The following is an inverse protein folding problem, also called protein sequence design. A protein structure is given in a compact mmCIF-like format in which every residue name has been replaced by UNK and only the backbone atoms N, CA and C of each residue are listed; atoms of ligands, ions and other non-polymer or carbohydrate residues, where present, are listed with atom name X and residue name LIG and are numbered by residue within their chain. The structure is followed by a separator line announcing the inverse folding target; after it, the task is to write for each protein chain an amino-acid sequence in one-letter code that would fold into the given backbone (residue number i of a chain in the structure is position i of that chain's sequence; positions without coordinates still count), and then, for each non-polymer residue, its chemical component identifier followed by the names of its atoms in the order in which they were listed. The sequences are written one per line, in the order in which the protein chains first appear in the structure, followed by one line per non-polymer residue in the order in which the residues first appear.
data_IF_213591113523
#
_entry.id   IF_213591113523
#
_cell.length_a   1.000
_cell.length_b   1.000
_cell.length_c   1.000
_cell.angle_alpha   90.00
_cell.angle_beta   90.00
_cell.angle_gamma   90.00
#
_symmetry.space_group_name_H-M   'P 1'
#
loop_
_entity.id
_entity.type
_entity.pdbx_description
1 polymer ?
#
# COMPACT_ATOMS: atom_id res chain seq x y z
N UNK A 1 -7.31 -1.26 -14.64
CA UNK A 1 -8.33 -0.49 -13.62
C UNK A 1 -7.02 0.51 -13.26
N UNK A 2 -7.39 1.78 -13.28
CA UNK A 2 -6.29 2.86 -13.43
C UNK A 2 -7.30 3.91 -11.70
N UNK A 3 -6.58 4.35 -11.42
CA UNK A 3 -7.37 5.85 -9.93
C UNK A 3 -6.25 6.95 -10.29
N UNK A 4 -7.09 7.99 -10.23
CA UNK A 4 -6.19 9.45 -9.66
C UNK A 4 -7.06 9.47 -8.33
N UNK A 5 -6.10 10.19 -7.35
CA UNK A 5 -6.20 11.12 -6.13
C UNK A 5 -6.01 12.40 -6.07
N UNK A 6 -6.86 13.11 -5.17
CA UNK A 6 -6.75 14.52 -5.45
C UNK A 6 -7.13 15.14 -3.64
N UNK A 7 -6.46 16.08 -3.80
CA UNK A 7 -6.81 16.71 -1.87
C UNK A 7 -6.15 16.75 -1.19
N UNK A 8 -5.77 17.66 -0.16
CA UNK A 8 -4.57 17.90 0.33
C UNK A 8 -5.05 17.82 1.85
N UNK A 9 -3.91 17.23 2.38
CA UNK A 9 -3.89 16.67 3.98
C UNK A 9 -4.96 17.32 5.30
N UNK A 10 -4.73 19.00 4.89
CA UNK A 10 -6.07 19.54 5.57
C UNK A 10 -7.01 20.66 5.01
N UNK A 11 -7.05 20.40 3.36
CA UNK A 11 -8.20 20.42 2.78
C UNK A 11 -9.54 19.71 3.36
N UNK A 12 -10.73 20.25 2.53
CA UNK A 12 -11.94 19.88 3.17
C UNK A 12 -11.66 18.21 3.27
N UNK A 13 -11.74 17.66 1.63
CA UNK A 13 -12.24 16.30 1.57
C UNK A 13 -11.02 15.88 0.51
N UNK A 14 -10.67 14.65 0.63
CA UNK A 14 -9.83 13.63 0.02
C UNK A 14 -10.92 12.79 -1.35
N UNK A 15 -10.38 12.85 -2.54
CA UNK A 15 -10.89 12.20 -3.61
C UNK A 15 -10.00 10.99 -4.23
N UNK A 16 -10.92 10.66 -4.98
CA UNK A 16 -10.32 9.48 -5.61
C UNK A 16 -11.46 9.02 -7.13
N UNK A 17 -11.04 8.88 -8.22
CA UNK A 17 -12.03 8.67 -9.01
C UNK A 17 -11.09 7.03 -9.51
N UNK A 18 -12.03 6.04 -9.60
CA UNK A 18 -11.44 5.18 -10.31
C UNK A 18 -12.11 4.90 -11.43
N UNK A 19 -11.79 4.25 -12.65
CA UNK A 19 -11.51 4.05 -14.20
C UNK A 19 -11.39 2.34 -14.46
N UNK A 20 -12.18 2.01 -15.46
CA UNK A 20 -11.77 0.57 -16.16
C UNK A 20 -12.60 -0.40 -15.00
N UNK A 21 -13.62 -0.03 -13.93
CA UNK A 21 -14.49 -0.86 -13.62
C UNK A 21 -15.43 -1.78 -13.91
N UNK A 22 -15.37 -3.16 -14.21
CA UNK A 22 -16.25 -3.66 -14.98
C UNK A 22 -17.73 -3.68 -14.12
N UNK A 23 -19.18 -3.50 -14.96
CA UNK A 23 -20.45 -3.78 -14.65
C UNK A 23 -20.70 -4.54 -14.23
N UNK A 24 -21.47 -4.60 -12.64
CA UNK A 24 -22.18 -5.99 -12.23
C UNK A 24 -21.30 -6.65 -10.94
N UNK A 25 -20.10 -5.35 -10.63
CA UNK A 25 -19.10 -6.23 -9.74
C UNK A 25 -20.02 -5.34 -8.22
N UNK A 26 -20.14 -6.33 -7.25
CA UNK A 26 -20.34 -5.54 -5.90
C UNK A 26 -19.65 -5.03 -5.15
N UNK A 27 -20.44 -4.20 -4.28
CA UNK A 27 -19.24 -3.09 -3.77
C UNK A 27 -19.94 -2.89 -2.31
N UNK A 28 -19.29 -3.21 -1.87
CA UNK A 28 -19.50 -2.74 0.16
C UNK A 28 -18.61 -1.82 0.54
N UNK A 29 -19.60 -0.35 0.84
CA UNK A 29 -19.42 0.82 1.48
C UNK A 29 -18.41 0.13 2.76
N UNK A 30 -18.90 -1.24 3.96
CA UNK A 30 -18.31 -1.47 4.82
C UNK A 30 -17.23 -2.39 5.04
N UNK A 31 -17.06 -2.95 3.27
CA UNK A 31 -15.49 -3.69 3.43
C UNK A 31 -14.73 -2.39 3.35
N UNK A 32 -14.98 -1.50 2.17
CA UNK A 32 -14.15 -0.44 2.15
C UNK A 32 -13.61 0.37 3.43
N UNK A 33 -14.45 0.79 4.41
CA UNK A 33 -14.44 1.47 5.61
C UNK A 33 -13.37 0.69 6.18
N UNK A 34 -13.39 -0.81 6.37
CA UNK A 34 -13.11 -1.37 7.17
C UNK A 34 -11.54 -1.61 6.95
N UNK A 35 -10.93 -1.53 5.63
CA UNK A 35 -9.72 -1.22 5.16
C UNK A 35 -8.79 -0.17 5.75
N UNK A 36 -9.97 1.51 5.40
CA UNK A 36 -9.62 2.19 5.89
C UNK A 36 -9.46 2.32 7.33
N UNK A 37 -10.06 1.48 8.39
CA UNK A 37 -9.88 1.56 9.37
C UNK A 37 -8.98 0.80 10.10
N UNK A 38 -8.29 -0.17 9.55
CA UNK A 38 -7.04 -1.15 9.37
C UNK A 38 -5.72 -0.21 9.38
N UNK A 39 -5.74 1.05 7.83
CA UNK A 39 -4.67 1.45 7.92
C UNK A 39 -4.86 2.26 8.90
N UNK A 40 -5.21 3.06 9.82
CA UNK A 40 -5.77 4.15 11.27
C UNK A 40 -5.01 3.16 12.05
N UNK A 41 -5.19 1.82 12.31
CA UNK A 41 -4.88 1.39 13.76
C UNK A 41 -3.40 0.92 13.33
N UNK A 42 -2.78 0.84 14.58
CA UNK A 42 -1.52 0.40 14.79
C UNK A 42 -1.24 0.63 15.92
N UNK A 43 0.29 0.55 16.65
CA UNK A 43 1.18 1.07 17.33
C UNK A 43 1.95 2.45 16.80
N UNK A 44 2.25 3.14 18.17
CA UNK A 44 2.84 4.09 17.27
C UNK A 44 2.69 5.04 16.85
N UNK A 45 1.05 5.46 16.52
CA UNK A 45 0.56 6.39 15.56
C UNK A 45 0.32 7.50 16.73
N UNK A 46 0.16 9.04 15.79
CA UNK A 46 0.49 9.99 16.46
C UNK A 46 -1.11 10.17 16.30
N UNK A 47 -1.68 11.30 17.26
CA UNK A 47 -2.88 11.89 18.08
C UNK A 47 -4.03 12.44 17.20
N UNK A 48 -3.74 12.65 15.75
CA UNK A 48 -3.91 13.31 14.65
C UNK A 48 -5.19 11.85 14.25
N UNK A 49 -4.72 10.54 14.60
CA UNK A 49 -5.71 9.07 14.27
C UNK A 49 -6.75 9.70 14.94
N UNK A 50 -7.06 9.87 16.44
CA UNK A 50 -7.87 10.31 17.49
C UNK A 50 -9.10 11.16 17.14
N UNK A 51 -8.41 12.43 15.82
CA UNK A 51 -9.35 12.96 15.57
C UNK A 51 -10.02 12.06 14.37
N UNK A 52 -9.28 11.77 13.25
CA UNK A 52 -9.87 11.62 11.86
C UNK A 52 -10.76 9.67 12.15
N UNK A 53 -11.52 9.63 11.44
CA UNK A 53 -12.36 8.46 11.72
C UNK A 53 -12.71 8.44 10.12
N UNK A 54 -11.77 7.88 9.09
CA UNK A 54 -12.04 7.95 7.41
C UNK A 54 -13.35 7.05 7.63
N UNK A 55 -14.50 7.76 6.85
CA UNK A 55 -15.14 7.02 6.01
C UNK A 55 -15.79 7.82 4.95
N UNK A 56 -15.89 6.21 3.78
CA UNK A 56 -15.78 6.53 2.21
C UNK A 56 -17.33 7.05 2.14
N UNK A 57 -17.57 8.19 1.31
CA UNK A 57 -18.27 8.38 0.47
C UNK A 57 -18.86 7.84 -0.93
N UNK A 58 -19.44 7.19 -1.54
CA UNK A 58 -19.42 6.63 -3.48
C UNK A 58 -20.61 7.39 -3.62
N UNK A 59 -20.01 8.56 -4.61
CA UNK A 59 -20.78 9.50 -5.53
C UNK A 59 -21.45 8.85 -6.80
N UNK A 60 -20.69 8.48 -7.33
CA UNK A 60 -20.78 7.83 -8.98
C UNK A 60 -20.33 6.40 -8.91
N UNK A 61 -20.47 6.33 -10.12
CA UNK A 61 -20.66 4.68 -10.84
C UNK A 61 -21.00 3.35 -10.14
N UNK A 62 -21.33 3.49 -8.88
CA UNK A 62 -22.52 2.55 -8.49
C UNK A 62 -23.84 2.79 -8.29
N UNK A 63 -24.80 1.59 -8.47
CA UNK A 63 -25.96 1.42 -8.13
C UNK A 63 -27.19 0.87 -7.57
N UNK A 64 -27.78 0.22 -6.76
CA UNK A 64 -28.22 -0.39 -5.50
C UNK A 64 -27.14 -1.68 -5.11
N UNK A 65 -25.77 -1.14 -5.10
CA UNK A 65 -24.48 -2.02 -4.61
C UNK A 65 -24.07 -2.42 -5.73
N UNK A 66 -23.83 -1.96 -7.24
CA UNK A 66 -23.26 -2.35 -8.00
C UNK A 66 -22.93 -2.03 -8.74
N UNK A 67 -21.56 -2.13 -9.65
CA UNK A 67 -21.00 -0.84 -10.21
C UNK A 67 -22.02 -1.19 -11.55
N UNK A 68 -21.77 0.00 -12.07
CA UNK A 68 -22.65 0.45 -13.49
C UNK A 68 -21.97 0.46 -15.05
N UNK A 69 -20.11 0.18 -14.75
CA UNK A 69 -18.97 0.54 -15.94
C UNK A 69 -18.75 1.77 -16.22
N UNK A 70 -19.37 2.65 -15.10
CA UNK A 70 -19.05 4.24 -15.47
C UNK A 70 -17.56 3.86 -13.73
N UNK A 71 -17.10 5.76 -14.35
CA UNK A 71 -15.96 5.84 -13.42
C UNK A 71 -16.44 5.52 -11.71
N UNK A 72 -15.80 5.42 -11.13
CA UNK A 72 -16.52 5.14 -9.16
C UNK A 72 -15.31 6.40 -9.06
N UNK A 73 -16.47 7.33 -8.25
CA UNK A 73 -15.84 8.64 -7.14
C UNK A 73 -16.08 8.13 -5.52
N UNK A 74 -14.95 8.22 -5.23
CA UNK A 74 -15.16 8.06 -3.67
C UNK A 74 -14.66 9.36 -2.79
N UNK A 75 -15.09 9.75 -1.92
CA UNK A 75 -14.35 10.92 -1.04
C UNK A 75 -14.40 10.22 0.63
N UNK A 76 -13.29 11.32 1.05
CA UNK A 76 -13.66 11.40 2.38
C UNK A 76 -13.38 12.65 3.02
N UNK A 77 -13.85 12.58 3.74
CA UNK A 77 -14.06 14.37 4.52
C UNK A 77 -12.84 14.07 5.67
N UNK A 78 -11.91 15.23 5.45
CA UNK A 78 -11.29 15.62 6.84
C UNK A 78 -12.34 15.96 7.51
N UNK A 79 -11.92 15.23 9.01
CA UNK A 79 -12.06 16.04 10.42
C UNK A 79 -11.47 17.05 10.63
N UNK A 80 -10.59 17.46 10.42
CA UNK A 80 -9.90 18.27 11.39
C UNK A 80 -9.59 19.96 10.27
N UNK A 81 -10.60 19.39 9.08
CA UNK A 81 -10.54 21.24 8.54
C UNK A 81 -11.48 22.15 9.09
N UNK A 82 -12.45 21.83 9.80
CA UNK A 82 -12.83 23.20 10.77
C UNK A 82 -11.43 23.76 11.67
N UNK A 83 -10.23 23.53 11.51
CA UNK A 83 -9.01 24.38 12.16
C UNK A 83 -8.10 24.86 11.06
N UNK A 84 -8.39 24.54 9.70
CA UNK A 84 -7.78 25.36 8.79
C UNK A 84 -8.35 25.92 7.65
N UNK A 85 -9.88 26.35 7.58
CA UNK A 85 -10.66 26.96 7.06
C UNK A 85 -9.86 27.96 6.39
N UNK A 86 -9.68 28.92 7.16
CA UNK A 86 -8.44 30.19 6.83
C UNK A 86 -7.52 29.58 5.68
N UNK A 87 -6.92 29.15 6.90
CA UNK A 87 -4.89 29.21 6.15
C UNK A 87 -4.83 28.02 5.45
N UNK A 88 -6.11 27.19 4.52
CA UNK A 88 -6.45 26.25 3.20
C UNK A 88 -7.17 26.51 2.79
N UNK A 89 -7.75 28.12 2.84
CA UNK A 89 -8.64 28.77 1.87
C UNK A 89 -8.65 28.35 0.26
N UNK A 90 -9.29 28.00 -0.43
CA UNK A 90 -9.19 27.86 -2.18
C UNK A 90 -9.20 29.04 -2.75
N UNK A 91 -9.97 30.24 -1.75
CA UNK A 91 -9.49 31.61 -2.78
C UNK A 91 -10.11 32.57 -1.45
N UNK A 92 -9.45 33.77 -2.39
CA UNK A 92 -9.24 34.87 -1.07
C UNK A 92 -7.64 35.48 -0.55
N UNK A 93 -7.56 36.11 0.06
CA UNK A 93 -6.48 36.72 0.51
C UNK A 93 -5.76 35.94 1.67
N UNK A 94 -4.69 35.60 1.56
CA UNK A 94 -4.15 35.02 3.03
C UNK A 94 -4.17 35.91 4.18
N UNK A 95 -4.60 35.04 5.22
CA UNK A 95 -4.61 35.72 7.20
C UNK A 95 -2.87 36.42 6.97
N UNK A 96 -3.59 37.56 7.66
CA UNK A 96 -2.36 38.63 8.06
C UNK A 96 -1.27 37.72 9.14
N UNK A 97 -1.54 37.10 9.93
CA UNK A 97 -0.93 36.40 10.40
C UNK A 97 -0.60 34.80 9.92
N UNK A 98 -0.52 34.38 8.57
CA UNK A 98 -0.12 33.32 8.26
C UNK A 98 1.30 33.27 8.31
N UNK A 99 1.98 32.48 9.42
CA UNK A 99 3.49 31.84 8.98
C UNK A 99 3.83 30.97 7.92
N UNK A 100 4.25 31.27 7.17
CA UNK A 100 5.34 30.15 6.22
C UNK A 100 5.85 29.74 6.93
N UNK A 101 6.01 28.10 6.50
CA UNK A 101 6.90 27.03 6.58
C UNK A 101 8.18 27.48 5.44
N UNK A 102 9.24 27.70 6.31
CA UNK A 102 10.71 27.98 5.75
C UNK A 102 11.63 26.76 6.39
N UNK A 103 11.44 25.60 7.05
CA UNK A 103 12.31 25.22 7.41
C UNK A 103 11.92 23.80 7.35
N UNK A 104 12.24 23.54 5.70
CA UNK A 104 12.16 21.84 5.42
C UNK A 104 12.75 20.82 5.86
N UNK A 105 11.89 19.81 6.21
CA UNK A 105 12.38 18.59 6.81
C UNK A 105 13.44 18.04 6.42
N UNK A 106 14.33 17.26 6.65
CA UNK A 106 15.79 16.85 6.29
C UNK A 106 14.60 14.73 5.75
N UNK A 107 14.48 14.63 4.76
CA UNK A 107 14.15 13.34 4.03
C UNK A 107 12.77 13.11 3.74
N UNK A 108 12.06 14.78 3.69
CA UNK A 108 10.78 14.89 3.20
C UNK A 108 10.62 15.44 1.64
N UNK A 109 9.86 15.92 1.38
CA UNK A 109 9.64 16.35 -0.06
C UNK A 109 9.63 17.91 -0.29
N UNK A 110 9.58 18.50 1.41
CA UNK A 110 9.72 19.97 1.41
C UNK A 110 10.61 20.40 0.21
N UNK A 111 11.91 20.40 0.37
CA UNK A 111 12.81 21.34 -0.33
C UNK A 111 12.77 21.05 -1.46
N UNK A 112 12.63 19.93 -2.11
CA UNK A 112 12.81 19.79 -3.20
C UNK A 112 11.42 20.12 -4.26
N UNK A 113 10.11 20.02 -3.60
CA UNK A 113 8.72 20.49 -3.90
C UNK A 113 8.72 22.11 -3.91
N UNK A 114 9.76 22.86 -3.41
CA UNK A 114 9.31 24.14 -3.11
C UNK A 114 10.43 24.74 -4.30
N UNK A 115 11.58 24.02 -4.53
CA UNK A 115 12.40 23.82 -5.80
C UNK A 115 11.84 24.05 -7.08
N UNK A 116 11.40 22.65 -7.38
CA UNK A 116 10.55 22.16 -8.39
C UNK A 116 9.67 22.79 -8.80
N UNK A 117 8.79 23.70 -8.34
CA UNK A 117 7.63 24.34 -8.41
C UNK A 117 7.80 25.53 -8.09
N UNK A 118 9.15 26.90 -7.85
CA UNK A 118 8.96 27.92 -7.59
C UNK A 118 7.89 28.53 -6.81
N UNK A 119 7.88 27.42 -5.50
CA UNK A 119 7.41 28.02 -4.48
C UNK A 119 7.89 28.19 -2.96
N UNK A 120 7.47 28.96 -2.30
CA UNK A 120 8.32 30.32 -1.08
C UNK A 120 7.86 29.39 0.07
N UNK A 121 6.60 28.27 0.34
CA UNK A 121 6.24 27.99 1.49
C UNK A 121 5.93 26.46 1.17
N UNK A 122 6.59 25.60 1.86
CA UNK A 122 6.55 24.45 2.21
C UNK A 122 5.62 23.69 2.48
N UNK A 123 4.68 24.63 3.09
CA UNK A 123 3.39 24.15 3.26
C UNK A 123 2.44 23.44 1.95
N UNK A 124 2.57 24.25 1.40
CA UNK A 124 1.96 23.85 -0.56
C UNK A 124 2.55 22.24 -0.72
N UNK A 125 3.59 22.05 -0.35
CA UNK A 125 4.39 20.53 -0.60
C UNK A 125 3.83 19.63 0.23
N UNK A 126 4.05 20.05 1.34
CA UNK A 126 3.59 19.09 2.34
C UNK A 126 2.03 18.90 2.24
N UNK A 127 1.39 19.12 2.29
CA UNK A 127 -0.17 19.35 2.49
C UNK A 127 -0.43 18.17 1.12
N UNK A 128 0.13 17.80 0.36
CA UNK A 128 0.19 17.01 -0.89
C UNK A 128 0.86 15.96 -0.36
N UNK A 129 2.12 15.63 -0.41
CA UNK A 129 3.21 15.04 0.19
C UNK A 129 2.87 14.18 1.34
N UNK A 130 1.73 14.87 2.32
CA UNK A 130 1.88 13.70 3.55
C UNK A 130 1.32 12.39 3.17
N UNK A 131 1.46 11.54 4.14
CA UNK A 131 0.82 9.90 4.10
C UNK A 131 -0.57 10.12 4.04
N UNK A 132 -1.44 10.80 4.65
CA UNK A 132 -3.10 11.10 4.42
C UNK A 132 -3.43 10.97 3.03
N UNK A 133 -2.95 11.58 2.59
CA UNK A 133 -3.21 10.83 0.89
C UNK A 133 -3.22 9.26 0.20
N UNK A 134 -2.63 8.87 1.52
CA UNK A 134 -2.74 6.88 1.17
C UNK A 134 -4.00 6.51 1.72
N UNK A 135 -4.58 7.26 2.33
CA UNK A 135 -6.42 7.11 2.76
C UNK A 135 -6.68 6.73 1.24
N UNK A 136 -7.04 7.85 0.28
CA UNK A 136 -7.70 7.80 -1.17
C UNK A 136 -7.00 6.26 -1.83
N UNK A 137 -5.69 6.07 -1.52
CA UNK A 137 -5.21 4.79 -2.23
C UNK A 137 -6.44 3.61 -2.01
N UNK A 138 -6.78 3.60 -0.16
CA UNK A 138 -6.71 2.54 0.07
C UNK A 138 -8.65 2.54 -0.01
N UNK A 139 -9.26 3.71 -0.16
CA UNK A 139 -10.47 3.64 -0.39
C UNK A 139 -10.50 3.31 -1.94
N UNK A 140 -9.40 3.89 -3.42
CA UNK A 140 -9.67 3.59 -4.52
C UNK A 140 -9.64 1.76 -4.86
N UNK A 141 -8.62 1.22 -3.68
CA UNK A 141 -7.86 0.10 -3.49
C UNK A 141 -9.43 -1.03 -3.07
N UNK A 142 -10.19 -0.63 -2.27
CA UNK A 142 -11.34 -1.41 -2.09
C UNK A 142 -12.17 -1.64 -3.32
N UNK A 143 -12.09 -1.03 -4.33
CA UNK A 143 -13.18 -1.41 -5.74
C UNK A 143 -12.46 -3.15 -5.86
N UNK A 144 -10.72 -2.68 -6.07
CA UNK A 144 -9.79 -3.82 -6.91
C UNK A 144 -10.02 -4.50 -5.71
N UNK A 145 -9.96 -4.16 -4.36
CA UNK A 145 -10.47 -5.79 -3.29
C UNK A 145 -11.62 -6.80 -3.44
N UNK A 146 -12.71 -5.86 -3.89
CA UNK A 146 -13.61 -6.84 -4.23
C UNK A 146 -13.90 -7.25 -5.56
N UNK A 147 -13.50 -6.75 -6.48
CA UNK A 147 -13.28 -7.65 -7.74
C UNK A 147 -12.40 -8.76 -7.59
N UNK A 148 -11.03 -8.60 -7.14
CA UNK A 148 -10.22 -9.77 -6.67
C UNK A 148 -10.64 -10.71 -6.17
N UNK A 149 -11.37 -10.11 -4.72
CA UNK A 149 -12.14 -11.13 -3.70
C UNK A 149 -13.27 -12.13 -4.65
N UNK A 150 -13.90 -11.74 -5.59
CA UNK A 150 -15.03 -12.45 -5.95
C UNK A 150 -14.33 -13.64 -7.11
N UNK A 151 -13.09 -12.91 -7.51
CA UNK A 151 -12.19 -13.84 -8.36
C UNK A 151 -11.69 -15.45 -7.85
N UNK A 152 -11.69 -14.90 -6.56
CA UNK A 152 -11.24 -16.18 -5.30
C UNK A 152 -9.66 -15.95 -4.98
N UNK A 153 -9.09 -14.44 -5.25
CA UNK A 153 -8.38 -13.75 -4.69
C UNK A 153 -8.37 -13.23 -3.60
N UNK A 154 -7.04 -13.44 -2.35
CA UNK A 154 -7.24 -12.90 -1.14
C UNK A 154 -5.73 -12.42 -1.23
N UNK A 155 -5.54 -11.06 -0.20
CA UNK A 155 -4.66 -10.16 -0.12
C UNK A 155 -4.39 -9.93 1.69
N UNK A 156 -3.08 -9.78 1.80
CA UNK A 156 -2.81 -9.83 3.34
C UNK A 156 -1.68 -9.01 3.39
N UNK A 157 -0.95 -8.82 4.69
CA UNK A 157 0.50 -8.61 4.54
C UNK A 157 0.56 -8.71 6.51
N UNK A 158 1.69 -8.62 6.62
CA UNK A 158 1.75 -8.76 8.41
C UNK A 158 3.56 -8.14 8.52
N UNK A 159 3.96 -7.77 9.48
CA UNK A 159 5.03 -6.95 9.95
C UNK A 159 6.19 -8.27 10.46
N UNK A 160 7.32 -7.93 9.37
CA UNK A 160 8.42 -8.72 10.13
C UNK A 160 9.36 -8.22 10.50
N UNK A 161 9.73 -6.62 10.73
CA UNK A 161 10.42 -6.07 11.66
C UNK A 161 10.34 -4.53 12.32
N UNK A 162 10.75 -4.06 13.22
CA UNK A 162 10.75 -2.62 13.39
C UNK A 162 11.46 -2.45 14.07
N UNK A 163 12.61 -1.12 13.45
CA UNK A 163 13.68 -1.33 13.96
C UNK A 163 14.43 -2.30 13.61
N UNK A 164 15.54 -2.75 14.89
CA UNK A 164 16.23 -3.83 14.84
C UNK A 164 15.51 -5.39 15.43
N UNK A 165 14.14 -5.35 16.04
CA UNK A 165 13.54 -6.18 16.38
C UNK A 165 12.63 -6.67 15.56
N UNK A 166 12.93 -8.02 15.03
CA UNK A 166 12.69 -8.94 13.95
C UNK A 166 12.02 -10.15 14.52
N UNK A 167 11.12 -10.67 13.72
CA UNK A 167 10.38 -11.75 14.16
C UNK A 167 10.95 -13.03 13.32
N UNK A 168 11.59 -14.20 14.00
CA UNK A 168 12.07 -14.99 13.59
C UNK A 168 11.18 -16.06 12.23
N UNK A 169 11.92 -16.44 11.46
CA UNK A 169 11.13 -17.28 10.35
C UNK A 169 12.08 -18.54 9.76
N UNK A 170 11.67 -19.77 10.17
CA UNK A 170 13.04 -20.77 9.55
C UNK A 170 12.93 -20.48 8.14
N UNK A 171 11.63 -20.48 7.36
CA UNK A 171 11.68 -20.59 5.55
C UNK A 171 10.63 -19.04 5.66
N UNK A 172 10.63 -18.40 5.37
CA UNK A 172 10.04 -17.26 5.03
C UNK A 172 9.05 -17.79 4.25
N UNK A 173 9.14 -18.30 3.53
CA UNK A 173 8.37 -18.48 1.71
C UNK A 173 6.82 -19.66 2.54
N UNK A 174 7.46 -20.36 3.08
CA UNK A 174 6.51 -21.46 3.67
C UNK A 174 5.57 -20.89 4.82
N UNK A 175 6.68 -19.94 5.35
CA UNK A 175 5.94 -19.01 7.08
C UNK A 175 4.94 -17.71 6.41
N UNK A 176 4.89 -17.41 5.13
CA UNK A 176 4.32 -16.59 4.21
C UNK A 176 3.26 -16.78 4.35
N UNK A 177 2.18 -18.02 4.24
CA UNK A 177 0.88 -18.43 4.08
C UNK A 177 0.59 -19.22 5.09
N UNK A 178 0.99 -19.34 6.20
CA UNK A 178 0.96 -19.98 7.73
C UNK A 178 0.32 -19.27 8.48
N UNK A 179 -0.04 -18.13 8.19
CA UNK A 179 -0.62 -16.54 9.24
C UNK A 179 -2.25 -16.80 8.63
N UNK A 180 -3.27 -16.76 9.41
CA UNK A 180 -4.44 -16.07 8.65
C UNK A 180 -4.78 -14.56 9.12
N UNK A 181 -5.73 -14.10 8.27
CA UNK A 181 -5.50 -12.34 8.50
C UNK A 181 -6.19 -12.03 9.92
N UNK A 182 -7.14 -12.99 10.67
CA UNK A 182 -7.08 -12.94 12.29
C UNK A 182 -5.54 -12.91 12.73
N UNK A 183 -4.78 -14.14 12.55
CA UNK A 183 -3.44 -14.06 13.87
C UNK A 183 -3.17 -12.74 13.24
N UNK A 184 -3.25 -11.88 12.45
CA UNK A 184 -2.19 -10.93 12.28
C UNK A 184 -2.98 -9.50 12.65
N UNK A 185 -4.50 -9.65 13.00
CA UNK A 185 -4.89 -7.78 12.95
C UNK A 185 -5.70 -8.25 14.33
N UNK A 186 -4.94 -9.37 15.02
CA UNK A 186 -5.30 -9.57 16.80
C UNK A 186 -3.74 -8.58 17.04
N UNK A 187 -2.71 -8.66 16.73
CA UNK A 187 -1.89 -7.80 17.26
C UNK A 187 -1.56 -6.27 16.80
N UNK A 188 -1.40 -5.53 17.57
CA UNK A 188 -1.28 -3.88 17.47
C UNK A 188 -0.13 -3.68 16.43
N UNK A 189 1.19 -4.14 15.99
CA UNK A 189 1.84 -3.85 15.08
C UNK A 189 1.65 -4.83 13.70
N UNK A 190 0.83 -5.98 13.91
CA UNK A 190 0.56 -6.51 12.60
C UNK A 190 1.28 -7.68 12.82
N UNK A 191 2.01 -8.10 13.74
CA UNK A 191 3.51 -8.92 13.81
C UNK A 191 2.19 -10.25 14.32
N UNK A 192 2.63 -11.34 13.25
CA UNK A 192 1.34 -13.08 14.18
C UNK A 192 2.40 -13.39 15.28
N UNK A 193 3.29 -12.99 15.61
CA UNK A 193 4.73 -13.34 16.69
C UNK A 193 3.96 -12.64 17.55
N UNK A 194 3.66 -13.25 18.75
CA UNK A 194 3.09 -12.25 20.09
C UNK A 194 4.82 -11.96 20.85
N UNK A 195 5.09 -12.59 20.64
CA UNK A 195 6.76 -12.07 21.21
C UNK A 195 7.50 -11.29 20.45
N UNK A 196 7.56 -11.31 19.57
CA UNK A 196 8.33 -9.96 18.49
C UNK A 196 7.28 -8.95 18.22
N UNK A 197 5.99 -8.91 18.39
CA UNK A 197 5.08 -8.08 18.78
C UNK A 197 5.71 -7.19 20.11
N UNK A 198 5.32 -7.83 21.10
CA UNK A 198 5.96 -7.12 22.40
C UNK A 198 7.35 -6.22 22.34
N UNK A 199 8.20 -7.06 21.83
CA UNK A 199 9.27 -6.34 21.56
C UNK A 199 9.88 -5.43 20.09
N UNK A 200 8.96 -5.44 19.80
CA UNK A 200 8.41 -3.88 18.58
C UNK A 200 7.56 -2.86 19.25
N UNK A 201 6.55 -3.34 19.92
CA UNK A 201 5.90 -1.92 20.41
C UNK A 201 7.01 -1.57 21.63
N UNK A 202 7.73 -2.34 22.82
CA UNK A 202 8.94 -1.69 23.53
C UNK A 202 9.68 -1.10 22.52
N UNK A 203 10.26 -1.34 21.31
CA UNK A 203 11.29 -0.55 21.02
C UNK A 203 10.95 0.86 20.25
N UNK A 204 9.28 0.63 19.78
CA UNK A 204 8.29 1.76 19.28
C UNK A 204 8.46 2.92 20.65
N UNK A 205 8.11 2.04 22.00
CA UNK A 205 8.33 3.34 23.09
C UNK A 205 9.17 4.06 23.53
N UNK A 206 10.84 3.10 23.52
CA UNK A 206 12.28 3.63 23.47
C UNK A 206 12.15 4.97 22.36
N UNK A 207 11.79 4.75 21.18
CA UNK A 207 12.26 5.59 20.13
C UNK A 207 11.29 6.42 20.30
N UNK A 208 10.13 6.78 20.52
CA UNK A 208 9.10 7.89 21.07
C UNK A 208 9.62 8.93 22.39
N UNK A 209 9.99 8.30 23.34
CA UNK A 209 10.51 8.75 24.63
C UNK A 209 12.01 9.51 23.87
N UNK A 210 12.38 9.01 23.04
CA UNK A 210 14.04 9.57 22.62
C UNK A 210 13.77 10.88 21.47
N UNK A 211 12.22 10.91 21.18
CA UNK A 211 11.48 11.85 20.11
C UNK A 211 12.31 11.43 18.65
N UNK A 212 12.66 10.28 18.35
CA UNK A 212 12.80 9.35 17.42
C UNK A 212 11.57 8.76 16.57
N UNK A 213 12.10 8.19 15.44
CA UNK A 213 11.22 7.17 14.89
C UNK A 213 11.64 6.23 14.36
N UNK A 214 10.92 4.99 14.02
CA UNK A 214 11.41 3.70 13.50
C UNK A 214 10.92 3.48 11.85
N UNK A 215 11.63 2.96 11.31
CA UNK A 215 10.95 1.96 10.14
C UNK A 215 11.14 0.46 10.20
N UNK A 216 10.95 0.01 9.64
CA UNK A 216 10.96 -1.69 9.46
C UNK A 216 10.78 -2.05 7.89
N UNK A 217 10.19 -3.66 7.90
CA UNK A 217 9.88 -4.32 6.71
C UNK A 217 8.57 -5.27 7.07
N UNK A 218 7.70 -5.23 5.94
CA UNK A 218 6.70 -6.40 6.03
C UNK A 218 6.33 -6.65 4.64
N UNK A 219 5.53 -7.92 5.05
CA UNK A 219 5.48 -8.68 3.76
C UNK A 219 4.06 -8.50 3.63
N UNK A 220 3.81 -8.68 2.31
CA UNK A 220 2.22 -8.69 1.68
C UNK A 220 2.74 -9.69 0.73
N UNK A 221 1.20 -10.74 0.88
CA UNK A 221 0.79 -12.14 0.40
C UNK A 221 -0.55 -11.92 -0.33
N UNK A 222 0.10 -12.63 -1.69
CA UNK A 222 -1.56 -13.15 -2.27
C UNK A 222 -1.99 -14.56 -2.63
N UNK A 223 -3.03 -14.97 -2.30
CA UNK A 223 -3.12 -16.03 -2.47
C UNK A 223 -4.62 -16.60 -4.00
N UNK A 224 -4.49 -17.56 -4.23
CA UNK A 224 -5.67 -17.76 -5.45
C UNK A 224 -5.57 -16.91 -6.73
N UNK A 225 -4.08 -16.70 -7.01
CA UNK A 225 -3.81 -16.27 -8.26
C UNK A 225 -3.40 -17.10 -8.88
N UNK A 226 -4.51 -17.24 -10.48
CA UNK A 226 -3.99 -17.79 -11.40
C UNK A 226 -3.05 -17.92 -12.07
N UNK A 227 -2.34 -19.25 -12.98
CA UNK A 227 -1.46 -18.63 -13.58
C UNK A 227 -1.62 -18.06 -14.75
N UNK A 228 0.13 -17.64 -15.48
CA UNK A 228 0.10 -16.99 -16.18
C UNK A 228 -0.84 -15.83 -16.39
N UNK A 229 -0.65 -14.89 -15.28
CA UNK A 229 -1.21 -13.26 -15.37
C UNK A 229 0.03 -12.48 -15.15
N UNK A 230 -0.30 -11.66 -16.23
CA UNK A 230 0.95 -10.64 -16.44
C UNK A 230 1.26 -10.99 -17.97
N UNK A 231 2.75 -10.45 -17.99
CA UNK A 231 3.16 -10.64 -19.40
C UNK A 231 4.79 -10.55 -19.39
N UNK A 232 5.24 -11.11 -20.35
CA UNK A 232 6.33 -11.22 -20.48
C UNK A 232 6.79 -10.78 -21.78
N UNK A 233 6.41 -10.24 -22.37
CA UNK A 233 6.11 -9.72 -24.27
C UNK A 233 7.10 -8.31 -24.13
N UNK A 234 6.63 -7.58 -22.92
CA UNK A 234 7.46 -5.95 -22.91
C UNK A 234 7.99 -5.43 -21.45
N UNK A 235 8.87 -5.28 -21.22
CA UNK A 235 9.18 -4.42 -19.47
C UNK A 235 8.09 -3.75 -18.70
N UNK A 236 7.36 -3.29 -19.61
CA UNK A 236 5.86 -3.07 -18.63
C UNK A 236 5.14 -3.91 -18.71
N UNK A 237 4.67 -4.78 -19.32
CA UNK A 237 3.74 -6.08 -19.14
C UNK A 237 4.09 -6.94 -18.01
N UNK A 238 5.45 -6.91 -17.48
CA UNK A 238 5.61 -7.48 -16.62
C UNK A 238 5.33 -7.23 -14.76
N UNK A 239 4.44 -7.90 -14.36
CA UNK A 239 3.99 -7.92 -13.08
C UNK A 239 5.36 -6.97 -12.07
N UNK A 240 6.27 -7.54 -12.23
CA UNK A 240 7.71 -7.67 -11.28
C UNK A 240 7.62 -6.25 -11.21
N UNK A 241 8.15 -5.69 -12.61
CA UNK A 241 7.96 -3.87 -13.47
C UNK A 241 6.49 -3.48 -12.12
N UNK A 242 5.57 -3.79 -12.74
CA UNK A 242 3.91 -2.44 -12.12
C UNK A 242 4.46 -2.74 -11.20
N UNK A 243 4.43 -4.17 -10.13
CA UNK A 243 4.33 -4.03 -8.78
C UNK A 243 5.51 -2.95 -8.27
N UNK A 244 6.44 -3.12 -8.40
CA UNK A 244 7.48 -2.44 -7.95
C UNK A 244 7.43 -1.23 -8.39
N UNK A 245 6.95 -0.40 -9.22
CA UNK A 245 6.77 0.57 -9.19
C UNK A 245 5.43 1.09 -8.44
N UNK A 246 4.65 0.43 -8.74
CA UNK A 246 3.05 0.80 -7.19
C UNK A 246 3.80 0.98 -6.24
N UNK A 247 4.38 -0.21 -5.50
CA UNK A 247 4.86 -0.27 -4.09
C UNK A 247 6.15 0.73 -3.82
N UNK A 248 6.99 1.18 -4.99
CA UNK A 248 7.84 2.35 -4.59
C UNK A 248 7.35 3.64 -4.62
N UNK A 249 6.28 3.73 -5.63
CA UNK A 249 5.22 4.97 -5.35
C UNK A 249 4.98 4.91 -3.26
N UNK A 250 4.54 4.30 -2.97
CA UNK A 250 4.27 4.58 -1.41
C UNK A 250 5.44 5.36 -1.22
N UNK A 251 5.07 6.60 0.06
CA UNK A 251 6.12 7.19 0.49
C UNK A 251 6.68 6.39 1.79
N UNK A 252 8.18 6.88 1.59
CA UNK A 252 9.11 6.43 2.68
C UNK A 252 9.20 4.37 2.23
N UNK A 253 8.97 3.88 1.00
CA UNK A 253 9.20 2.92 0.71
C UNK A 253 10.68 3.24 0.45
N UNK A 254 11.77 1.88 0.56
CA UNK A 254 12.96 2.17 0.20
C UNK A 254 13.22 0.69 -0.31
N UNK A 255 12.66 -0.64 -0.36
CA UNK A 255 13.32 -1.79 -0.56
C UNK A 255 12.18 -2.11 -1.05
N UNK A 256 11.96 -3.38 -1.90
CA UNK A 256 11.03 -4.34 -2.36
C UNK A 256 11.86 -5.58 -3.19
N UNK A 257 11.21 -6.30 -2.47
CA UNK A 257 11.61 -7.60 -2.78
C UNK A 257 10.73 -8.71 -3.05
N UNK A 258 11.13 -9.77 -4.16
CA UNK A 258 9.52 -10.92 -4.66
C UNK A 258 10.48 -11.98 -4.27
N UNK A 259 9.80 -12.87 -3.69
CA UNK A 259 10.63 -14.21 -2.99
C UNK A 259 11.64 -14.20 -2.11
N UNK A 260 12.60 -14.96 -2.18
CA UNK A 260 13.81 -14.71 -1.16
C UNK A 260 14.44 -13.60 -1.59
N UNK A 261 14.12 -12.54 -2.67
CA UNK A 261 14.88 -11.31 -3.28
C UNK A 261 16.47 -11.42 -3.38
N UNK A 262 17.38 -10.76 -2.30
CA UNK A 262 18.60 -10.57 -2.71
C UNK A 262 19.16 -12.14 -2.40
N UNK A 263 18.90 -12.74 -1.29
CA UNK A 263 18.97 -14.34 -1.17
C UNK A 263 19.47 -14.98 -2.53
N UNK A 264 19.10 -14.81 -3.35
CA UNK A 264 18.77 -15.66 -4.98
C UNK A 264 19.99 -15.34 -4.69
N UNK A 265 21.56 -14.21 -5.11
CA UNK A 265 22.56 -13.81 -5.41
C UNK A 265 23.54 -14.45 -4.47
N UNK A 266 23.26 -15.25 -3.36
CA UNK A 266 24.28 -15.63 -2.53
C UNK A 266 23.93 -17.27 -2.87
N UNK A 267 23.24 -17.76 -3.89
CA UNK A 267 22.64 -19.22 -3.70
C UNK A 267 23.17 -19.65 -5.08
N UNK A 268 23.49 -21.02 -5.20
CA UNK A 268 23.45 -21.73 -6.57
C UNK A 268 22.25 -21.77 -7.68
N UNK A 269 22.10 -21.56 -8.66
CA UNK A 269 20.92 -21.57 -9.38
C UNK A 269 19.74 -22.51 -9.27
N UNK A 270 20.37 -24.16 -9.02
CA UNK A 270 19.86 -25.36 -8.73
C UNK A 270 19.09 -25.21 -7.22
N UNK A 271 19.57 -24.02 -6.28
CA UNK A 271 19.08 -24.13 -5.11
C UNK A 271 17.61 -22.75 -5.18
N UNK A 272 18.09 -21.81 -6.35
CA UNK A 272 16.59 -20.80 -6.29
C UNK A 272 15.91 -21.65 -7.09
N UNK A 273 16.08 -21.89 -8.13
CA UNK A 273 15.21 -22.35 -9.17
C UNK A 273 13.73 -22.92 -8.50
N UNK A 274 12.88 -22.99 -8.82
CA UNK A 274 11.56 -23.80 -8.52
C UNK A 274 11.43 -24.64 -9.17
N UNK A 275 11.71 -25.94 -9.01
CA UNK A 275 11.16 -26.97 -9.81
C UNK A 275 9.80 -27.20 -10.05
N UNK A 276 9.73 -27.75 -11.51
CA UNK A 276 7.80 -27.42 -12.10
C UNK A 276 7.97 -28.99 -11.89
N UNK A 277 6.73 -29.44 -11.21
CA UNK A 277 6.07 -30.83 -10.83
C UNK A 277 4.74 -31.07 -11.42
N UNK A 278 4.27 -32.09 -11.45
CA UNK A 278 2.55 -32.42 -12.31
C UNK A 278 2.05 -32.96 -11.28
N UNK A 279 0.94 -32.31 -10.60
CA UNK A 279 -0.15 -32.89 -9.69
C UNK A 279 -1.16 -33.45 -10.31
N UNK A 280 -1.78 -34.48 -9.82
CA UNK A 280 -2.92 -34.74 -10.77
C UNK A 280 -4.09 -34.16 -10.15
N UNK A 281 -4.45 -33.21 -9.37
CA UNK A 281 -5.60 -32.36 -9.21
C UNK A 281 -4.93 -30.94 -9.66
N UNK A 282 -4.25 -30.35 -9.72
CA UNK A 282 -3.77 -28.79 -9.32
C UNK A 282 -3.07 -28.96 -10.97
N UNK A 283 -2.31 -29.75 -11.48
CA UNK A 283 -1.68 -29.93 -12.82
C UNK A 283 -0.12 -29.12 -12.51
N UNK A 284 0.14 -28.74 -13.28
CA UNK A 284 1.57 -27.90 -12.80
C UNK A 284 1.57 -26.94 -11.80
N UNK A 285 2.44 -27.39 -10.75
CA UNK A 285 2.64 -26.44 -9.39
C UNK A 285 4.39 -26.67 -9.07
N UNK A 286 4.76 -26.39 -8.38
CA UNK A 286 6.40 -25.64 -7.79
C UNK A 286 6.16 -26.59 -6.97
N UNK A 287 7.82 -26.70 -6.79
CA UNK A 287 8.42 -27.83 -5.59
C UNK A 287 8.66 -26.75 -4.48
N UNK A 288 9.27 -25.70 -4.57
CA UNK A 288 8.80 -24.64 -3.47
C UNK A 288 8.84 -23.03 -4.00
N UNK A 289 8.75 -22.12 -3.45
CA UNK A 289 8.15 -20.64 -3.83
C UNK A 289 9.12 -19.70 -3.89
N UNK A 290 10.60 -20.09 -4.20
CA UNK A 290 11.54 -19.05 -4.07
C UNK A 290 11.70 -17.66 -5.01
N UNK A 291 10.65 -17.70 -5.82
CA UNK A 291 10.52 -16.88 -6.66
C UNK A 291 9.55 -15.70 -6.67
N UNK A 292 8.64 -16.19 -5.05
CA UNK A 292 7.34 -15.63 -4.68
C UNK A 292 6.53 -15.37 -5.34
N UNK A 293 6.12 -16.62 -6.15
CA UNK A 293 4.70 -16.82 -7.14
C UNK A 293 5.12 -15.96 -8.41
N UNK A 294 6.16 -15.48 -8.81
CA UNK A 294 6.28 -14.62 -10.11
C UNK A 294 7.49 -15.46 -10.82
N UNK A 295 7.74 -16.08 -12.13
CA UNK A 295 8.10 -15.86 -13.22
C UNK A 295 7.86 -15.39 -14.09
N UNK A 296 9.20 -14.71 -14.91
CA UNK A 296 9.03 -14.12 -16.46
C UNK A 296 8.33 -12.91 -16.55
N UNK A 297 7.69 -12.49 -15.19
CA UNK A 297 7.07 -11.35 -15.02
C UNK A 297 5.33 -11.45 -15.31
N UNK A 298 5.16 -13.06 -14.83
CA UNK A 298 3.69 -13.64 -14.63
C UNK A 298 3.84 -14.26 -13.38
N UNK A 299 2.68 -14.85 -13.14
CA UNK A 299 2.33 -15.30 -11.52
C UNK A 299 2.42 -17.06 -12.06
N UNK A 300 2.63 -17.70 -11.09
CA UNK A 300 2.53 -19.16 -11.43
C UNK A 300 1.87 -20.00 -10.88
N UNK A 301 0.64 -19.70 -10.22
CA UNK A 301 -0.18 -20.35 -9.28
C UNK A 301 -0.08 -20.29 -7.87
N UNK A 302 1.65 -20.09 -7.74
CA UNK A 302 1.77 -20.55 -6.22
C UNK A 302 1.55 -19.02 -5.93
N UNK A 303 1.51 -18.24 -4.25
CA UNK A 303 1.51 -17.63 -3.49
C UNK A 303 2.41 -16.76 -3.91
N UNK A 304 1.83 -15.31 -4.23
CA UNK A 304 2.87 -14.04 -4.74
C UNK A 304 3.27 -13.43 -3.16
N UNK A 305 4.10 -13.66 -2.40
CA UNK A 305 5.23 -12.97 -1.68
C UNK A 305 5.69 -11.94 -1.86
N UNK A 306 5.61 -10.35 -1.37
CA UNK A 306 6.38 -9.65 -1.45
C UNK A 306 6.65 -8.97 -0.12
N UNK A 307 8.63 -8.38 -0.32
CA UNK A 307 8.82 -8.32 1.01
C UNK A 307 8.83 -6.46 0.91
N UNK A 308 9.10 -5.77 1.73
CA UNK A 308 8.39 -4.10 1.42
C UNK A 308 9.61 -3.86 2.64
N UNK A 309 10.68 -2.85 2.51
CA UNK A 309 11.29 -2.21 3.77
C UNK A 309 10.68 -0.61 3.79
N UNK A 310 10.56 -0.20 4.54
CA UNK A 310 9.67 1.61 4.93
C UNK A 310 11.22 2.32 5.54
N UNK A 311 11.45 3.19 5.56
CA UNK A 311 12.31 3.59 5.99
C UNK A 311 11.94 4.61 7.28
N UNK A 312 12.35 5.64 8.14
CA UNK A 312 11.64 5.89 9.27
C UNK A 312 11.31 7.31 8.89
N UNK A 313 9.81 7.82 9.73
CA UNK A 313 9.13 8.49 9.17
C UNK A 313 10.41 10.15 9.61
N UNK A 314 10.14 11.24 8.53
CA UNK A 314 10.82 12.06 8.40
C UNK A 314 10.51 13.29 9.50
N UNK A 315 9.35 13.08 9.70
CA UNK A 315 9.57 14.12 11.32
C UNK A 315 9.53 13.96 12.67
N UNK A 316 10.51 14.31 12.71
CA UNK A 316 10.84 14.20 14.49
C UNK A 316 10.45 15.09 15.06
N UNK A 317 10.16 14.35 16.52
CA UNK A 317 9.57 15.22 17.85
C UNK A 317 11.27 15.98 18.38
N UNK A 318 12.16 15.24 18.17
CA UNK A 318 13.37 15.98 18.15
C UNK A 318 14.03 16.09 16.85
N UNK A 319 14.12 17.71 16.41
CA UNK A 319 14.25 18.09 14.72
C UNK A 319 15.82 17.81 14.71
N UNK A 320 16.08 17.48 13.22
CA UNK A 320 17.23 16.95 12.60
C UNK A 320 17.73 19.05 12.74
N UNK A 321 18.81 19.52 12.22
CA UNK A 321 18.84 20.58 11.76
C UNK A 321 18.74 20.43 9.88
N UNK A 322 18.50 22.02 9.98
CA UNK A 322 18.17 22.17 8.34
C UNK A 322 18.44 23.63 8.19
N UNK A 323 17.70 24.05 7.04
CA UNK A 323 18.28 25.96 6.66
C UNK A 323 16.86 26.67 6.66
N UNK A 324 16.72 27.20 7.22
CA UNK A 324 15.57 28.78 6.76
C UNK A 324 16.01 29.07 5.55
N UNK A 325 14.60 28.87 4.58
CA UNK A 325 14.72 28.91 3.26
C UNK A 325 14.98 30.68 2.72
N UNK A 326 14.24 31.63 4.27
CA UNK A 326 14.11 32.92 3.93
C UNK A 326 15.43 33.61 4.35
N UNK A 327 16.28 33.23 5.41
CA UNK A 327 17.79 33.66 6.07
C UNK A 327 18.56 32.95 5.28
N UNK A 328 18.34 32.00 4.94
CA UNK A 328 19.91 30.83 4.46
C UNK A 328 20.57 30.36 5.86
N UNK A 329 19.87 30.39 6.94
CA UNK A 329 20.75 30.16 8.38
C UNK A 329 20.60 28.95 8.74
N UNK A 330 21.08 28.62 9.46
CA UNK A 330 21.01 27.01 9.99
C UNK A 330 19.45 27.46 10.80
N UNK A 331 18.92 26.09 11.07
CA UNK A 331 17.55 26.28 11.80
C UNK A 331 17.65 24.48 12.14
N UNK A 332 16.49 24.71 12.80
CA UNK A 332 15.84 23.47 13.25
C UNK A 332 14.52 22.96 12.01
N UNK A 333 14.25 21.94 11.73
CA UNK A 333 13.46 21.68 10.92
C UNK A 333 12.48 21.78 11.81
N UNK A 334 11.57 21.82 10.73
CA UNK A 334 9.46 22.17 10.98
C UNK A 334 8.88 21.14 11.68
N UNK A 335 8.53 20.93 12.87
CA UNK A 335 7.34 20.08 13.74
C UNK A 335 6.47 19.88 13.41
N UNK A 336 5.68 18.73 13.24
CA UNK A 336 4.01 18.15 12.48
C UNK A 336 4.24 17.14 13.51
N UNK A 337 2.64 17.34 13.73
CA UNK A 337 2.05 16.24 14.46
C UNK A 337 2.12 14.77 13.61
N UNK A 338 3.28 13.79 13.90
CA UNK A 338 3.78 12.47 13.43
C UNK A 338 3.33 11.36 14.35
N UNK A 339 3.39 10.11 13.59
CA UNK A 339 3.67 8.67 14.39
C UNK A 339 5.01 8.58 14.48
N UNK A 340 5.00 7.74 15.20
CA UNK A 340 6.85 7.24 15.94
C UNK A 340 6.86 6.36 14.90
N UNK A 341 6.35 5.18 14.53
CA UNK A 341 6.30 3.98 13.44
C UNK A 341 5.22 4.19 12.67
N UNK A 342 5.45 4.28 11.30
CA UNK A 342 3.50 3.99 10.35
C UNK A 342 4.18 2.57 9.51
N UNK A 343 5.31 1.26 9.91
CA UNK A 343 5.17 0.48 9.28
C UNK A 343 3.65 -0.42 9.25
N UNK A 344 2.81 -0.76 10.21
CA UNK A 344 1.64 -1.67 10.24
C UNK A 344 0.64 -0.65 9.28
N UNK A 345 0.31 0.88 9.21
CA UNK A 345 -0.03 1.42 8.09
C UNK A 345 0.49 1.31 6.69
N UNK A 346 1.63 1.30 6.32
CA UNK A 346 2.20 1.28 5.13
C UNK A 346 1.74 -0.42 4.93
N UNK A 347 2.22 -1.52 5.39
CA UNK A 347 1.52 -2.31 4.98
C UNK A 347 0.35 -2.62 4.36
N UNK A 348 -0.93 -1.94 5.16
CA UNK A 348 -2.23 -1.99 4.45
C UNK A 348 -2.30 -1.07 3.23
N UNK A 349 -1.18 0.13 3.12
CA UNK A 349 -1.26 0.76 2.01
C UNK A 349 -0.47 -0.08 0.71
N UNK A 350 0.31 -0.96 1.08
CA UNK A 350 1.20 -1.91 0.03
C UNK A 350 0.22 -2.99 -0.36
N UNK A 351 -1.03 -3.95 0.37
CA UNK A 351 -1.48 -4.21 0.08
C UNK A 351 -2.97 -3.87 -0.91
N UNK A 352 -3.32 -2.42 -0.88
CA UNK A 352 -4.16 -1.79 -1.79
C UNK A 352 -3.37 -1.54 -3.17
N UNK A 353 -2.17 -1.37 -3.00
CA UNK A 353 -1.22 -0.96 -4.12
C UNK A 353 -1.18 -2.48 -5.40
N UNK A 354 -0.86 -3.15 -4.56
CA UNK A 354 -1.09 -4.73 -4.88
C UNK A 354 -1.98 -5.32 -5.34
N UNK A 355 -3.50 -5.21 -4.75
CA UNK A 355 -4.77 -4.82 -5.42
C UNK A 355 -4.99 -4.35 -6.67
N UNK A 356 -4.51 -2.97 -6.91
CA UNK A 356 -4.80 -2.40 -7.89
C UNK A 356 -3.95 -2.80 -9.05
N UNK A 357 -2.66 -3.03 -9.17
CA UNK A 357 -1.88 -4.11 -10.23
C UNK A 357 -2.62 -4.84 -10.64
N UNK A 358 -2.97 -6.29 -9.61
CA UNK A 358 -3.57 -7.49 -10.03
C UNK A 358 -4.90 -7.43 -10.74
N UNK A 359 -5.71 -6.35 -9.92
CA UNK A 359 -6.76 -6.27 -10.74
C UNK A 359 -7.03 -6.01 -12.60
N UNK A 360 -5.87 -4.29 -12.49
CA UNK A 360 -5.62 -4.51 -13.62
C UNK A 360 -5.54 -5.36 -14.86
N UNK A 361 -4.20 -6.00 -14.12
CA UNK A 361 -3.74 -7.54 -14.99
C UNK A 361 -4.88 -8.61 -15.21
N UNK A 362 -5.47 -8.80 -14.37
CA UNK A 362 -6.80 -9.75 -14.28
C UNK A 362 -8.08 -9.27 -15.58
N UNK A 363 -7.89 -7.99 -15.51
CA UNK A 363 -8.74 -7.14 -17.01
C UNK A 363 -8.69 -7.78 -17.91
N UNK A 364 -6.87 -7.31 -18.07
CA UNK A 364 -5.96 -7.34 -19.11
C UNK A 364 -6.34 -8.64 -19.98
N UNK A 365 -6.04 -9.41 -18.65
CA UNK A 365 -6.38 -11.02 -19.49
C UNK A 365 -7.90 -11.51 -19.70
N UNK A 366 -8.64 -11.29 -18.89
CA UNK A 366 -9.95 -11.97 -19.05
C UNK A 366 -10.83 -11.00 -19.19
N UNK A 367 -11.00 -9.90 -19.99
CA UNK A 367 -11.78 -8.85 -20.38
C UNK A 367 -12.10 -7.89 -19.28
N UNK A 368 -12.82 -6.60 -19.31
CA UNK A 368 -13.19 -5.51 -18.75
C UNK A 368 -14.53 -5.04 -18.11
N UNK A 369 -15.39 -5.32 -19.61
CA UNK A 369 -16.56 -4.72 -19.66
C UNK A 369 -17.59 -5.09 -18.39
N UNK A 370 -18.00 -6.20 -18.15
CA UNK A 370 -18.75 -6.91 -17.13
C UNK A 370 -18.51 -8.13 -16.50
N UNK A 371 -18.34 -8.43 -14.94
CA UNK A 371 -18.06 -9.52 -14.10
C UNK A 371 -19.18 -11.09 -14.43
N UNK A 372 -19.72 -11.15 -15.60
CA UNK A 372 -20.64 -12.24 -16.00
C UNK A 372 -19.14 -12.62 -17.13
N UNK A 373 -19.10 -11.96 -18.39
CA UNK A 373 -17.77 -12.27 -19.27
C UNK A 373 -16.40 -12.47 -18.57
N UNK A 374 -16.07 -12.07 -17.66
CA UNK A 374 -14.86 -12.26 -16.94
C UNK A 374 -14.95 -13.34 -16.17
N UNK A 375 -16.38 -14.03 -15.26
CA UNK A 375 -15.93 -15.04 -14.98
C UNK A 375 -16.31 -16.34 -15.69
N UNK A 376 -16.90 -15.98 -16.83
CA UNK A 376 -16.73 -17.55 -18.13
C UNK A 376 -15.47 -17.47 -18.42
N UNK A 377 -15.00 -16.32 -19.50
CA UNK A 377 -13.11 -16.40 -19.32
C UNK A 377 -12.21 -17.19 -18.80
N UNK A 378 -12.92 -16.49 -17.32
CA UNK A 378 -11.97 -17.34 -16.50
C UNK A 378 -11.93 -19.08 -16.51
N UNK A 379 -13.45 -19.02 -16.18
CA UNK A 379 -13.98 -20.85 -16.75
C UNK A 379 -13.24 -21.70 -17.85
N UNK A 380 -13.30 -20.91 -18.55
CA UNK A 380 -12.77 -21.52 -19.76
C UNK A 380 -11.60 -21.83 -20.15
N UNK A 381 -10.64 -20.53 -19.15
CA UNK A 381 -9.26 -20.69 -18.92
C UNK A 381 -8.48 -21.75 -18.10
N UNK A 382 -9.32 -21.87 -17.22
CA UNK A 382 -9.09 -22.95 -16.25
C UNK A 382 -9.07 -24.18 -16.60
N UNK A 383 -10.09 -24.66 -17.51
CA UNK A 383 -10.72 -25.84 -18.23
C UNK A 383 -9.43 -25.63 -18.99
N UNK A 384 -8.95 -24.86 -20.41
CA UNK A 384 -7.55 -25.10 -20.81
C UNK A 384 -6.80 -25.25 -20.26
N UNK A 385 -6.22 -25.08 -19.37
CA UNK A 385 -5.15 -25.13 -18.44
C UNK A 385 -5.28 -26.65 -17.55
N UNK A 386 -6.10 -26.97 -17.43
CA UNK A 386 -6.02 -28.42 -16.89
C UNK A 386 -6.26 -29.46 -18.03
N UNK A 387 -6.41 -29.04 -19.23
CA UNK A 387 -6.44 -29.97 -20.28
C UNK A 387 -4.88 -30.46 -21.29
N UNK A 388 -3.82 -29.24 -20.75
CA UNK A 388 -2.79 -29.11 -21.29
C UNK A 388 -1.89 -30.05 -20.32
N UNK A 389 -2.96 -30.09 -18.45
CA UNK A 389 -1.12 -30.83 -17.84
C UNK A 389 -2.10 -32.44 -17.72
N UNK A 390 -2.79 -33.11 -18.90
CA UNK A 390 -3.47 -34.10 -18.74
C UNK A 390 -2.51 -34.74 -20.26
#
# INVERSE_FOLDING_TARGET
MEYITAGESHGPVLTAIVSGVPAGLTISEKAINSDLARRQSGYGRGGRQAIEKDKVSVTSGVRFGHTIGSPVTLSVANLDWSNWTERMSVFGEPPQDLVREVTPRPGHADLLGVLKNDMDDCRNILERSSARETTMRVAAAGVAREFLAELGVEIYSYVVSIGDEVMEEEDPMAAATAYTPLDIEMSEVRCPSTEASERMMDAIDKAKEAGDTLGGVFRVVVTGLLPAVGGYETPTDRLTSKLGGALFSIPAIKGVEFGIGFETTRRPGSQVHDEILLDEAEGFVRASNNAGGLEGGMTTGMPLVVTVGMKPIATLTTPLNTVNLDTLEVAEASKERSDTCAVPAAAVVAESEVAMVLADAYLKKFGCDNMTDIKQNIASYKERIKTMSR
#
